data_IF_552481101002
#
_entry.id   IF_552481101002
#
_cell.length_a   1.000
_cell.length_b   1.000
_cell.length_c   1.000
_cell.angle_alpha   90.00
_cell.angle_beta   90.00
_cell.angle_gamma   90.00
#
_symmetry.space_group_name_H-M   'P 1'
#
loop_
_entity.id
_entity.type
_entity.pdbx_description
1 polymer ?
#
# COMPACT_ATOMS: atom_id res chain seq x y z
N UNK A 1 -10.06 91.90 28.90
CA UNK A 1 -9.96 90.34 29.39
C UNK A 1 -11.60 90.22 29.77
N UNK A 2 -11.85 88.66 29.73
CA UNK A 2 -10.69 87.64 29.61
C UNK A 2 -11.50 86.15 29.38
N UNK A 3 -10.71 85.17 28.58
CA UNK A 3 -11.13 84.08 28.59
C UNK A 3 -11.52 83.12 29.42
N UNK A 4 -12.96 82.73 29.37
CA UNK A 4 -13.53 82.01 30.86
C UNK A 4 -12.92 80.51 30.18
N UNK A 5 -12.16 79.99 31.02
CA UNK A 5 -11.29 78.68 30.90
C UNK A 5 -12.66 77.87 31.80
N UNK A 6 -12.85 77.10 30.92
CA UNK A 6 -14.13 75.34 31.69
C UNK A 6 -13.22 74.43 31.57
N UNK A 7 -12.89 73.88 32.87
CA UNK A 7 -12.15 72.86 33.47
C UNK A 7 -13.68 71.99 33.69
N UNK A 8 -13.68 70.93 32.60
CA UNK A 8 -14.52 69.70 32.41
C UNK A 8 -13.36 68.78 33.49
N UNK A 9 -14.12 68.61 34.58
CA UNK A 9 -14.03 67.34 35.47
C UNK A 9 -14.70 66.36 34.72
N UNK A 10 -13.87 65.27 34.61
CA UNK A 10 -14.32 63.55 33.74
C UNK A 10 -14.90 63.08 35.24
N UNK A 11 -16.07 63.07 35.21
CA UNK A 11 -17.08 62.55 36.27
C UNK A 11 -16.06 61.22 36.69
N UNK A 12 -15.94 60.96 37.71
CA UNK A 12 -15.52 59.77 38.31
C UNK A 12 -16.26 58.64 38.17
N UNK A 13 -16.97 58.59 38.01
CA UNK A 13 -17.85 57.30 37.83
C UNK A 13 -17.14 56.86 35.84
N UNK A 14 -16.99 58.12 34.86
CA UNK A 14 -17.00 57.77 33.45
C UNK A 14 -14.61 57.04 34.24
N UNK A 15 -14.24 57.55 34.95
CA UNK A 15 -13.53 57.03 35.18
C UNK A 15 -12.79 55.43 35.69
N UNK A 16 -13.87 55.16 36.29
CA UNK A 16 -14.23 53.70 36.74
C UNK A 16 -15.11 52.66 35.64
N UNK A 17 -15.87 53.47 35.07
CA UNK A 17 -16.19 52.57 33.86
C UNK A 17 -15.59 51.95 32.77
N UNK A 18 -14.23 53.46 32.46
CA UNK A 18 -13.55 53.00 31.51
C UNK A 18 -12.21 51.92 32.06
N UNK A 19 -12.26 52.15 33.49
CA UNK A 19 -11.01 51.11 34.27
C UNK A 19 -11.26 49.54 34.36
N UNK A 20 -12.92 49.37 34.99
CA UNK A 20 -13.56 47.94 34.90
C UNK A 20 -13.51 47.46 33.27
N UNK A 21 -13.72 48.18 32.23
CA UNK A 21 -13.98 47.96 30.94
C UNK A 21 -12.20 47.65 30.72
N UNK A 22 -11.15 48.31 30.92
CA UNK A 22 -9.76 47.82 30.79
C UNK A 22 -9.11 46.81 31.72
N UNK A 23 -9.57 46.32 32.56
CA UNK A 23 -9.23 44.90 33.42
C UNK A 23 -9.72 44.45 32.81
N UNK A 24 -10.87 44.21 32.54
CA UNK A 24 -11.51 42.31 31.67
C UNK A 24 -11.00 42.38 30.13
N UNK A 25 -10.27 43.33 29.52
CA UNK A 25 -9.72 43.31 28.07
C UNK A 25 -8.46 42.47 28.64
N UNK A 26 -7.40 43.30 29.68
CA UNK A 26 -5.97 42.06 29.69
C UNK A 26 -6.24 40.16 29.95
N UNK A 27 -7.42 40.28 30.73
CA UNK A 27 -7.90 39.01 30.92
C UNK A 27 -8.29 38.31 29.41
N UNK A 28 -9.34 38.75 28.72
CA UNK A 28 -9.83 38.27 27.56
C UNK A 28 -8.59 38.25 26.70
N UNK A 29 -7.90 38.95 26.80
CA UNK A 29 -6.46 39.02 25.38
C UNK A 29 -5.72 37.83 25.99
N UNK A 30 -5.63 37.96 27.54
CA UNK A 30 -4.78 36.80 28.04
C UNK A 30 -5.63 35.16 27.67
N UNK A 31 -6.72 35.04 27.58
CA UNK A 31 -7.66 34.25 27.75
C UNK A 31 -7.37 33.67 25.81
N UNK A 32 -7.74 34.65 25.27
CA UNK A 32 -6.93 34.20 23.83
C UNK A 32 -5.79 33.74 23.25
N UNK A 33 -4.66 34.32 23.79
CA UNK A 33 -3.57 34.46 24.09
C UNK A 33 -3.24 32.69 24.39
N UNK A 34 -4.23 32.14 25.34
CA UNK A 34 -3.87 30.90 25.77
C UNK A 34 -4.28 30.34 24.51
N UNK A 35 -5.52 30.31 23.95
CA UNK A 35 -5.77 29.49 23.41
C UNK A 35 -5.22 29.55 22.09
N UNK A 36 -4.67 30.94 21.66
CA UNK A 36 -3.85 30.43 20.55
C UNK A 36 -1.82 30.15 20.86
N UNK A 37 -1.82 29.99 21.60
CA UNK A 37 -0.17 29.49 22.53
C UNK A 37 -0.57 28.09 22.84
N UNK A 38 -1.35 27.59 23.14
CA UNK A 38 -1.45 26.18 23.64
C UNK A 38 -2.51 25.66 23.10
N UNK A 39 -3.65 26.17 22.38
CA UNK A 39 -4.14 25.11 21.25
C UNK A 39 -3.09 24.09 20.60
N UNK A 40 -3.10 23.17 21.27
CA UNK A 40 -2.70 22.00 20.78
C UNK A 40 -2.21 22.03 19.12
N UNK A 41 -0.46 22.41 18.71
CA UNK A 41 0.06 21.98 17.68
C UNK A 41 -0.45 20.82 17.08
N UNK A 42 -2.02 20.60 16.18
CA UNK A 42 -2.59 19.95 15.96
C UNK A 42 -1.59 19.51 14.19
N UNK A 43 -0.98 20.64 13.89
CA UNK A 43 -0.15 20.81 12.95
C UNK A 43 1.04 19.56 12.89
N UNK A 44 1.72 19.43 14.17
CA UNK A 44 2.74 18.76 14.43
C UNK A 44 2.17 17.55 14.93
N UNK A 45 1.07 16.98 15.52
CA UNK A 45 0.31 15.79 15.64
C UNK A 45 -0.14 15.08 13.93
N UNK A 46 -0.64 16.00 13.10
CA UNK A 46 -0.80 15.67 11.64
C UNK A 46 0.24 15.15 10.57
N UNK A 47 1.33 15.96 11.48
CA UNK A 47 2.69 16.43 10.21
C UNK A 47 3.42 14.69 11.33
N UNK A 48 3.02 14.39 12.30
CA UNK A 48 3.76 13.11 12.65
C UNK A 48 2.59 11.72 12.51
N UNK A 49 1.87 11.77 12.18
CA UNK A 49 0.45 11.03 11.30
C UNK A 49 1.42 10.96 10.11
N UNK A 50 1.15 11.67 9.12
CA UNK A 50 2.04 11.40 7.99
C UNK A 50 2.88 10.87 7.78
N UNK A 51 4.01 11.37 8.69
CA UNK A 51 5.35 10.47 8.82
C UNK A 51 5.03 8.82 9.34
N UNK A 52 4.41 8.25 9.99
CA UNK A 52 3.92 7.23 10.08
C UNK A 52 3.11 6.34 9.29
N UNK A 53 2.07 7.11 8.57
CA UNK A 53 1.53 6.36 7.28
C UNK A 53 2.59 6.51 5.98
N UNK A 54 3.14 7.53 5.98
CA UNK A 54 4.17 6.87 5.16
C UNK A 54 5.34 6.33 5.00
N UNK A 55 5.76 5.92 6.54
CA UNK A 55 6.26 4.42 6.95
C UNK A 55 6.02 3.10 6.61
N UNK A 56 4.18 3.02 7.01
CA UNK A 56 3.15 1.91 6.58
C UNK A 56 3.52 1.77 5.35
N UNK A 57 3.44 2.72 4.61
CA UNK A 57 3.01 2.64 2.86
C UNK A 57 4.17 2.19 2.07
N UNK A 58 5.59 2.71 2.66
CA UNK A 58 6.62 2.44 2.45
C UNK A 58 6.94 0.54 2.51
N UNK A 59 6.28 0.33 3.82
CA UNK A 59 6.30 -1.22 4.13
C UNK A 59 5.56 -2.20 2.65
N UNK A 60 3.98 -1.30 3.34
CA UNK A 60 3.35 -2.02 2.34
C UNK A 60 4.19 -2.25 0.59
N UNK A 61 4.73 -1.08 0.06
CA UNK A 61 5.37 -1.32 -0.99
C UNK A 61 6.20 -2.23 -1.24
N UNK A 62 7.55 -2.34 -0.10
CA UNK A 62 8.20 -3.37 -0.02
C UNK A 62 7.67 -4.80 -0.01
N UNK A 63 6.62 -5.05 0.95
CA UNK A 63 6.17 -6.43 0.79
C UNK A 63 5.50 -6.34 -0.75
N UNK A 64 5.31 -5.86 -1.05
CA UNK A 64 4.53 -5.99 -2.58
C UNK A 64 5.21 -6.16 -3.99
N UNK A 65 6.70 -5.56 -3.80
CA UNK A 65 7.09 -5.81 -4.53
C UNK A 65 8.32 -7.06 -4.22
N UNK A 66 8.36 -7.61 -2.67
CA UNK A 66 8.49 -9.01 -2.62
C UNK A 66 7.48 -9.77 -2.83
N UNK A 67 6.23 -10.01 -3.14
CA UNK A 67 5.50 -10.85 -3.88
C UNK A 67 5.70 -11.06 -5.47
N UNK A 68 5.62 -9.76 -6.13
CA UNK A 68 5.92 -9.66 -7.06
C UNK A 68 6.84 -10.60 -7.95
N UNK A 69 8.24 -10.18 -7.58
CA UNK A 69 9.35 -10.95 -6.92
C UNK A 69 9.11 -12.27 -7.40
N UNK A 70 8.74 -12.71 -6.16
CA UNK A 70 8.05 -14.24 -6.44
C UNK A 70 7.28 -14.76 -7.34
N UNK A 71 6.48 -13.99 -7.63
CA UNK A 71 5.60 -14.28 -8.79
C UNK A 71 6.30 -14.08 -10.06
N UNK A 72 7.28 -13.26 -9.99
CA UNK A 72 7.77 -13.24 -11.41
C UNK A 72 8.81 -14.76 -11.20
N UNK A 73 9.34 -14.86 -10.32
CA UNK A 73 10.00 -15.99 -10.33
C UNK A 73 9.36 -17.46 -10.49
N UNK A 74 8.30 -17.70 -10.04
CA UNK A 74 7.43 -18.66 -9.68
C UNK A 74 6.74 -18.67 -11.31
N UNK A 75 6.61 -17.75 -12.57
CA UNK A 75 6.43 -17.88 -13.69
C UNK A 75 7.36 -18.32 -14.87
N UNK A 76 8.59 -17.72 -14.18
CA UNK A 76 10.09 -18.41 -14.75
C UNK A 76 10.10 -19.66 -15.11
N UNK A 77 9.81 -20.33 -13.68
CA UNK A 77 9.68 -21.65 -13.71
C UNK A 77 8.56 -22.65 -14.46
N UNK A 78 7.32 -22.34 -14.49
CA UNK A 78 6.13 -22.74 -14.78
C UNK A 78 6.09 -22.51 -16.44
N UNK A 79 6.65 -21.56 -17.62
CA UNK A 79 6.14 -21.15 -18.48
C UNK A 79 6.97 -22.36 -19.30
N UNK A 80 8.33 -22.81 -18.90
CA UNK A 80 8.96 -23.74 -19.16
C UNK A 80 7.93 -25.28 -19.50
N UNK A 81 7.67 -25.33 -18.22
CA UNK A 81 6.38 -26.74 -18.22
C UNK A 81 5.73 -26.40 -18.88
N UNK A 82 4.93 -25.50 -19.26
CA UNK A 82 3.91 -25.24 -20.05
C UNK A 82 3.80 -25.74 -21.49
N UNK A 83 5.29 -25.40 -22.02
CA UNK A 83 5.83 -25.52 -23.28
C UNK A 83 5.65 -27.14 -23.47
N UNK A 84 6.19 -28.09 -22.41
CA UNK A 84 6.54 -29.30 -22.26
C UNK A 84 5.22 -29.89 -22.99
N UNK A 85 3.67 -29.29 -21.76
CA UNK A 85 2.62 -29.58 -21.30
C UNK A 85 1.76 -29.44 -22.92
N UNK A 86 2.81 -28.60 -23.69
CA UNK A 86 1.76 -28.47 -24.94
C UNK A 86 2.59 -29.28 -25.90
N UNK A 87 3.98 -29.61 -26.46
CA UNK A 87 4.49 -30.70 -26.15
C UNK A 87 3.85 -31.98 -26.37
N UNK A 88 3.48 -32.40 -25.65
CA UNK A 88 2.81 -33.11 -25.38
C UNK A 88 1.27 -33.80 -25.76
N UNK A 89 0.66 -32.47 -26.08
CA UNK A 89 -0.83 -32.69 -26.25
C UNK A 89 -0.20 -32.54 -28.06
N UNK A 90 0.20 -32.15 -28.64
CA UNK A 90 1.06 -32.12 -30.00
C UNK A 90 0.81 -33.93 -30.09
N UNK A 91 2.28 -34.56 -29.62
CA UNK A 91 2.12 -35.66 -30.15
C UNK A 91 1.69 -36.91 -29.46
N UNK A 92 0.47 -36.67 -28.86
CA UNK A 92 -0.25 -37.55 -28.21
C UNK A 92 -1.47 -37.04 -28.17
N UNK A 93 -2.58 -36.48 -28.69
CA UNK A 93 -3.61 -35.79 -28.81
C UNK A 93 -4.39 -36.70 -28.28
N UNK A 94 -5.66 -35.96 -27.77
CA UNK A 94 -6.64 -37.30 -27.26
C UNK A 94 -7.48 -37.95 -27.96
N UNK A 95 -7.56 -38.67 -27.92
CA UNK A 95 -8.36 -39.78 -28.94
C UNK A 95 -9.93 -39.58 -28.82
N UNK A 96 -10.90 -38.95 -29.40
CA UNK A 96 -12.07 -38.71 -28.91
C UNK A 96 -13.27 -39.57 -28.81
N UNK A 97 -12.80 -40.96 -29.79
CA UNK A 97 -13.41 -42.05 -29.64
C UNK A 97 -13.39 -43.25 -28.43
N UNK A 98 -11.72 -43.12 -28.36
CA UNK A 98 -11.73 -44.02 -27.18
C UNK A 98 -11.23 -43.42 -25.99
N UNK A 99 -11.84 -42.27 -25.94
CA UNK A 99 -10.96 -41.36 -24.90
C UNK A 99 -9.41 -41.33 -24.31
N UNK A 100 -9.00 -41.79 -24.97
CA UNK A 100 -7.31 -42.37 -24.73
C UNK A 100 -6.31 -41.53 -25.60
N UNK A 101 -5.32 -41.58 -24.56
CA UNK A 101 -3.84 -40.60 -25.00
C UNK A 101 -2.84 -41.77 -25.80
N UNK A 102 -2.33 -41.61 -26.91
CA UNK A 102 -0.80 -42.24 -26.97
C UNK A 102 0.72 -42.53 -25.61
N UNK A 103 0.77 -43.44 -25.46
CA UNK A 103 1.42 -43.40 -24.72
C UNK A 103 2.78 -42.50 -24.69
N UNK A 104 3.24 -41.45 -23.87
CA UNK A 104 4.71 -40.38 -23.65
C UNK A 104 5.42 -41.77 -23.45
N UNK A 105 6.75 -41.74 -23.94
CA UNK A 105 8.05 -42.19 -23.41
C UNK A 105 9.06 -41.20 -22.14
N UNK A 106 9.19 -41.90 -21.30
CA UNK A 106 9.94 -41.11 -20.26
C UNK A 106 11.03 -40.28 -20.88
N UNK A 107 11.71 -41.08 -21.55
CA UNK A 107 13.02 -40.58 -21.92
C UNK A 107 13.09 -39.34 -23.13
N UNK A 108 11.68 -39.29 -23.61
CA UNK A 108 11.25 -38.56 -24.64
C UNK A 108 10.88 -37.23 -23.77
N UNK A 109 10.25 -37.73 -22.54
CA UNK A 109 9.86 -36.55 -21.82
C UNK A 109 10.55 -35.26 -21.24
N UNK A 110 12.03 -36.54 -21.10
CA UNK A 110 13.44 -35.95 -20.09
C UNK A 110 14.25 -35.01 -21.36
N UNK A 111 14.24 -35.33 -22.14
CA UNK A 111 14.75 -34.92 -23.08
C UNK A 111 13.97 -33.15 -23.94
N UNK A 112 12.62 -33.17 -23.88
CA UNK A 112 12.01 -31.98 -24.04
C UNK A 112 12.01 -30.91 -23.05
N UNK A 113 12.30 -31.56 -21.93
CA UNK A 113 12.48 -30.88 -20.81
C UNK A 113 13.58 -29.78 -20.61
N UNK A 114 14.33 -31.01 -20.88
CA UNK A 114 16.12 -30.33 -20.84
C UNK A 114 16.44 -29.10 -22.10
N UNK A 115 15.40 -29.36 -23.12
CA UNK A 115 15.14 -28.45 -24.49
C UNK A 115 14.42 -27.39 -24.03
N UNK A 116 13.55 -27.33 -22.98
CA UNK A 116 12.76 -26.22 -22.46
C UNK A 116 13.06 -25.15 -21.64
N UNK A 117 14.60 -26.47 -20.53
CA UNK A 117 14.81 -26.11 -19.02
C UNK A 117 13.33 -25.91 -18.85
N UNK A 118 12.76 -26.67 -18.53
CA UNK A 118 11.77 -27.09 -17.40
C UNK A 118 12.02 -28.05 -16.57
N UNK A 119 11.48 -27.70 -15.01
CA UNK A 119 11.22 -29.00 -14.28
C UNK A 119 10.60 -29.80 -15.02
N UNK A 120 11.47 -31.10 -15.04
CA UNK A 120 10.86 -32.67 -15.47
C UNK A 120 10.13 -33.37 -14.35
N UNK A 121 10.22 -32.74 -13.16
CA UNK A 121 9.45 -33.79 -12.12
C UNK A 121 8.03 -32.90 -11.66
N UNK A 122 8.20 -31.88 -12.04
CA UNK A 122 7.00 -30.91 -12.21
C UNK A 122 6.17 -30.74 -13.45
N UNK A 123 6.92 -31.40 -14.65
CA UNK A 123 6.22 -31.84 -15.79
C UNK A 123 5.68 -33.00 -15.45
N UNK A 124 6.23 -34.09 -15.45
CA UNK A 124 5.62 -35.66 -15.57
C UNK A 124 4.48 -35.79 -14.88
N UNK A 125 4.51 -34.79 -13.36
CA UNK A 125 3.77 -34.98 -12.31
C UNK A 125 2.22 -34.24 -13.10
N UNK A 126 2.47 -33.34 -13.58
CA UNK A 126 1.35 -32.42 -14.36
C UNK A 126 0.99 -33.28 -15.48
N UNK A 127 1.62 -33.55 -16.13
CA UNK A 127 0.86 -34.57 -17.35
C UNK A 127 0.31 -35.67 -16.78
N UNK A 128 0.61 -36.96 -15.96
CA UNK A 128 0.13 -37.96 -14.83
C UNK A 128 -1.28 -37.30 -14.66
N UNK A 129 -1.71 -36.13 -14.18
CA UNK A 129 -2.65 -36.03 -13.54
C UNK A 129 -4.01 -35.16 -14.48
N UNK A 130 -2.83 -34.85 -15.83
CA UNK A 130 -4.21 -34.50 -17.46
C UNK A 130 -3.88 -36.12 -18.40
N UNK A 131 -4.06 -37.47 -17.26
CA UNK A 131 -4.25 -38.05 -18.14
C UNK A 131 -3.25 -39.10 -18.97
N UNK A 132 -1.79 -38.48 -19.35
CA UNK A 132 -0.80 -38.89 -19.93
C UNK A 132 -0.55 -40.13 -19.38
N UNK A 133 -0.38 -41.15 -19.97
CA UNK A 133 0.25 -42.36 -19.94
C UNK A 133 1.87 -42.44 -20.21
N UNK A 134 2.51 -42.75 -18.79
CA UNK A 134 3.93 -42.16 -19.18
C UNK A 134 4.71 -43.58 -19.19
N UNK A 135 5.67 -44.39 -20.08
CA UNK A 135 6.69 -45.68 -20.07
C UNK A 135 7.59 -44.78 -19.22
N UNK A 136 8.45 -46.11 -18.83
CA UNK A 136 9.29 -45.70 -18.15
C UNK A 136 10.46 -46.44 -18.94
#
# INVERSE_FOLDING_TARGET
MGKIKRTFTLDEDLAELLDIKIDNKSGLVNDLLKVVLFGEDEEEKILAEIEDLSKKLKVKKNKLCKIRDKKRKEEKLIAPVEKVLKWAEEVSPLNEITGERKPLLAPNIRNVCKNYSADCDLAVSKLKKLGYNILG
#
